data_IF_705463991801
#
_entry.id   IF_705463991801
#
_cell.length_a   1.000
_cell.length_b   1.000
_cell.length_c   1.000
_cell.angle_alpha   90.00
_cell.angle_beta   90.00
_cell.angle_gamma   90.00
#
_symmetry.space_group_name_H-M   'P 1'
#
loop_
_entity.id
_entity.type
_entity.pdbx_description
1 polymer ?
#
# COMPACT_ATOMS: atom_id res chain seq x y z
N UNK A 1 30.32 -3.00 17.25
CA UNK A 1 29.62 -2.99 16.20
C UNK A 1 27.95 -2.12 16.41
N UNK A 2 27.82 -1.13 15.50
CA UNK A 2 26.97 0.06 15.62
C UNK A 2 25.81 -0.39 16.13
N UNK A 3 24.82 -0.14 17.35
CA UNK A 3 23.75 -0.39 17.52
C UNK A 3 22.70 0.75 16.50
N UNK A 4 21.51 -0.14 15.29
CA UNK A 4 20.73 0.78 15.32
C UNK A 4 20.11 1.89 16.03
N UNK A 5 19.66 2.60 16.13
CA UNK A 5 18.88 3.50 17.07
C UNK A 5 17.99 3.36 17.79
N UNK A 6 17.41 2.23 16.83
CA UNK A 6 15.86 1.09 16.82
C UNK A 6 16.79 0.33 18.44
N UNK A 7 17.46 -0.48 17.75
CA UNK A 7 18.06 -1.73 18.80
C UNK A 7 17.96 -0.56 20.20
N UNK A 8 18.57 0.14 20.78
CA UNK A 8 18.62 0.71 21.43
C UNK A 8 17.99 0.88 22.77
N UNK A 9 16.39 1.74 22.23
CA UNK A 9 15.58 1.86 22.83
C UNK A 9 14.47 0.86 23.01
N UNK A 10 14.36 0.31 21.73
CA UNK A 10 13.04 -0.96 21.86
C UNK A 10 13.24 -1.90 22.06
N UNK A 11 14.75 -2.35 23.46
CA UNK A 11 15.13 -3.44 23.87
C UNK A 11 15.65 -2.98 25.11
N UNK A 12 15.34 -2.24 26.50
CA UNK A 12 16.68 -1.64 26.96
C UNK A 12 17.20 -3.04 28.23
N UNK A 13 16.80 -4.09 28.34
CA UNK A 13 16.82 -5.09 29.20
C UNK A 13 17.03 -6.08 28.23
N UNK A 14 18.43 -6.03 26.90
CA UNK A 14 18.74 -7.49 26.00
C UNK A 14 18.79 -8.83 26.71
N UNK A 15 19.29 -8.72 28.06
CA UNK A 15 19.58 -9.78 29.64
C UNK A 15 18.43 -10.99 29.47
N UNK A 16 16.99 -9.98 29.49
CA UNK A 16 15.97 -10.84 29.93
C UNK A 16 15.50 -12.06 28.49
N UNK A 17 15.68 -10.93 27.51
CA UNK A 17 14.11 -11.73 26.21
C UNK A 17 15.30 -11.47 24.89
N UNK A 18 16.73 -12.40 24.91
CA UNK A 18 17.31 -13.11 23.83
C UNK A 18 16.43 -13.87 23.23
N UNK A 19 15.42 -14.36 22.80
CA UNK A 19 14.94 -15.02 21.92
C UNK A 19 13.71 -13.95 21.52
N UNK A 20 13.29 -12.78 21.34
CA UNK A 20 12.25 -11.70 21.18
C UNK A 20 13.24 -10.92 20.23
N UNK A 21 14.59 -10.94 20.78
CA UNK A 21 15.86 -10.18 20.10
C UNK A 21 16.08 -11.07 18.97
N UNK A 22 16.33 -12.10 18.88
CA UNK A 22 16.37 -12.75 17.74
C UNK A 22 15.57 -13.10 16.49
N UNK A 23 14.24 -13.33 17.40
CA UNK A 23 12.91 -13.55 16.46
C UNK A 23 12.74 -11.84 15.80
N UNK A 24 13.14 -10.57 16.01
CA UNK A 24 13.26 -9.23 16.06
C UNK A 24 13.82 -9.10 14.35
N UNK A 25 15.22 -9.27 14.81
CA UNK A 25 16.47 -9.34 13.72
C UNK A 25 16.21 -10.40 12.39
N UNK A 26 15.25 -11.43 12.49
CA UNK A 26 15.38 -12.81 11.66
C UNK A 26 13.73 -11.76 11.15
N UNK A 27 13.03 -11.18 11.53
CA UNK A 27 11.63 -10.32 11.08
C UNK A 27 12.39 -9.24 10.10
N UNK A 28 13.79 -8.64 10.69
CA UNK A 28 13.68 -7.45 10.42
C UNK A 28 15.00 -7.86 8.89
N UNK A 29 15.36 -8.60 8.97
CA UNK A 29 16.34 -9.29 7.55
C UNK A 29 15.59 -9.41 6.52
N UNK A 30 14.09 -10.31 7.30
CA UNK A 30 13.38 -10.95 6.09
C UNK A 30 12.52 -9.37 5.15
N UNK A 31 12.57 -8.62 6.49
CA UNK A 31 11.76 -7.41 5.89
C UNK A 31 12.02 -6.63 4.51
N UNK A 32 13.81 -5.99 4.87
CA UNK A 32 14.81 -5.85 4.21
C UNK A 32 14.84 -6.61 2.54
N UNK A 33 14.95 -7.86 2.65
CA UNK A 33 14.49 -8.41 1.30
C UNK A 33 13.56 -8.54 0.68
N UNK A 34 12.32 -8.12 1.20
CA UNK A 34 10.77 -7.82 1.06
C UNK A 34 10.66 -6.72 -0.13
N UNK A 35 11.34 -5.73 0.60
CA UNK A 35 11.34 -4.49 0.07
C UNK A 35 12.04 -4.70 -1.59
N UNK A 36 12.96 -5.46 -1.29
CA UNK A 36 14.02 -5.20 -2.43
C UNK A 36 13.55 -6.24 -3.51
N UNK A 37 12.54 -6.89 -2.98
CA UNK A 37 11.96 -7.96 -4.46
C UNK A 37 10.32 -7.22 -4.55
N UNK A 38 9.95 -6.40 -3.77
CA UNK A 38 8.79 -5.81 -3.76
C UNK A 38 9.74 -4.64 -5.17
N UNK A 39 9.98 -4.01 -4.85
CA UNK A 39 10.64 -3.01 -6.27
C UNK A 39 10.57 -3.48 -7.43
N UNK A 40 11.56 -4.94 -7.41
CA UNK A 40 11.25 -5.13 -8.80
C UNK A 40 10.18 -5.46 -9.17
N UNK A 41 9.06 -6.47 -8.37
CA UNK A 41 7.67 -6.70 -9.28
C UNK A 41 7.38 -5.50 -9.53
N UNK A 42 7.09 -4.46 -8.24
CA UNK A 42 6.30 -3.22 -8.80
C UNK A 42 6.84 -2.81 -10.14
N UNK A 43 7.60 -2.87 -10.64
CA UNK A 43 8.29 -2.89 -12.02
C UNK A 43 7.65 -3.41 -12.73
N UNK A 44 7.93 -4.70 -12.96
CA UNK A 44 7.36 -5.63 -13.83
C UNK A 44 5.79 -5.60 -13.93
N UNK A 45 4.96 -5.06 -12.50
CA UNK A 45 3.26 -4.76 -12.34
C UNK A 45 3.46 -3.71 -13.22
N UNK A 46 3.78 -2.20 -13.06
CA UNK A 46 3.63 -1.20 -13.82
C UNK A 46 2.90 -1.04 -15.18
N UNK A 47 4.50 -2.05 -15.54
CA UNK A 47 4.26 -2.50 -17.22
C UNK A 47 3.28 -3.28 -17.60
N UNK A 48 3.15 -4.37 -16.94
CA UNK A 48 2.02 -5.17 -16.81
C UNK A 48 0.09 -4.91 -16.99
N UNK A 49 0.24 -3.83 -15.68
CA UNK A 49 -1.24 -2.99 -15.90
C UNK A 49 -1.41 -1.84 -16.50
N UNK A 50 -0.28 -1.38 -16.82
CA UNK A 50 -0.51 -0.46 -18.26
C UNK A 50 -0.86 -1.20 -19.57
N UNK A 51 -0.22 -2.07 -20.00
CA UNK A 51 -0.97 -3.14 -20.87
C UNK A 51 -2.39 -3.29 -20.56
N UNK A 52 -2.43 -3.97 -19.43
CA UNK A 52 -4.18 -4.11 -18.69
C UNK A 52 -5.02 -3.02 -19.12
N UNK A 53 -4.80 -1.93 -18.83
CA UNK A 53 -5.32 -0.64 -19.06
C UNK A 53 -5.70 -0.57 -20.17
N UNK A 54 -4.74 -0.04 -21.41
CA UNK A 54 -4.90 0.09 -22.53
C UNK A 54 -6.12 -1.02 -23.13
N UNK A 55 -5.77 -2.36 -22.93
CA UNK A 55 -6.97 -3.26 -23.47
C UNK A 55 -8.01 -2.98 -23.05
N UNK A 56 -8.41 -2.84 -21.93
CA UNK A 56 -9.83 -2.53 -21.43
C UNK A 56 -10.85 -1.42 -21.73
N UNK A 57 -9.48 -0.25 -22.06
CA UNK A 57 -10.03 1.08 -22.48
C UNK A 57 -10.96 0.87 -23.96
N UNK A 58 -10.45 0.19 -24.47
CA UNK A 58 -10.62 -0.42 -26.16
C UNK A 58 -12.04 -0.84 -26.02
N UNK A 59 -12.53 -1.78 -25.28
CA UNK A 59 -13.54 -2.90 -24.80
C UNK A 59 -15.10 -2.31 -23.84
N UNK A 60 -14.83 -0.79 -23.61
CA UNK A 60 -15.69 -0.09 -22.83
C UNK A 60 -16.83 -1.05 -22.66
N UNK A 61 -17.73 -1.32 -21.70
CA UNK A 61 -19.35 -1.69 -21.85
C UNK A 61 -19.52 -2.68 -20.69
N UNK A 62 -18.59 -2.99 -20.17
CA UNK A 62 -19.80 -3.54 -18.78
C UNK A 62 -19.49 -3.25 -17.58
N UNK A 63 -20.16 -3.21 -16.23
CA UNK A 63 -19.88 -2.94 -15.11
C UNK A 63 -18.59 -3.94 -14.71
N UNK A 64 -18.41 -4.85 -15.14
CA UNK A 64 -17.05 -5.52 -14.78
C UNK A 64 -15.90 -5.00 -15.19
N UNK A 65 -16.20 -4.65 -16.89
CA UNK A 65 -15.28 -3.59 -17.35
C UNK A 65 -14.82 -2.77 -16.42
N UNK A 66 -15.57 -1.73 -16.47
CA UNK A 66 -15.57 -0.36 -15.25
C UNK A 66 -14.79 -0.53 -14.14
N UNK A 67 -14.99 -2.11 -13.30
CA UNK A 67 -14.39 -2.80 -12.22
C UNK A 67 -12.80 -3.22 -12.35
N UNK A 68 -12.62 -3.78 -13.33
CA UNK A 68 -11.64 -4.14 -13.41
C UNK A 68 -10.52 -2.87 -13.91
N UNK A 69 -11.29 -1.93 -14.83
CA UNK A 69 -10.22 -0.64 -14.78
C UNK A 69 -10.02 -0.01 -13.30
N UNK A 70 -11.49 0.50 -12.30
CA UNK A 70 -10.92 0.73 -11.18
C UNK A 70 -9.58 0.14 -10.62
N UNK A 71 -9.98 -1.51 -10.11
CA UNK A 71 -8.99 -2.01 -10.03
C UNK A 71 -7.15 -2.14 -10.57
N UNK A 72 -7.46 -1.80 -11.64
CA UNK A 72 -5.98 -1.70 -12.24
C UNK A 72 -5.68 -0.25 -12.05
N UNK A 73 -6.15 0.64 -11.61
CA UNK A 73 -5.27 2.51 -11.44
C UNK A 73 -5.44 1.98 -9.84
N UNK A 74 -5.82 1.79 -8.65
CA UNK A 74 -5.55 0.92 -7.43
C UNK A 74 -4.13 0.67 -7.47
N UNK A 75 -3.96 -0.70 -7.90
CA UNK A 75 -2.77 -1.68 -8.14
C UNK A 75 -1.82 -0.48 -8.84
N UNK A 76 -1.86 0.29 -10.08
CA UNK A 76 -0.80 1.05 -10.42
C UNK A 76 -0.40 2.24 -9.84
N UNK A 77 -1.89 2.88 -9.00
CA UNK A 77 -1.14 3.50 -7.63
C UNK A 77 -0.47 3.62 -6.79
N UNK A 78 -1.09 2.22 -6.03
CA UNK A 78 -0.13 1.59 -4.91
C UNK A 78 1.72 0.54 -5.39
N UNK A 79 1.34 0.49 -6.43
CA UNK A 79 3.23 0.03 -7.04
C UNK A 79 3.86 1.57 -7.20
N UNK A 80 3.73 2.26 -8.18
CA UNK A 80 3.99 3.75 -8.06
C UNK A 80 4.40 4.35 -6.85
N UNK A 81 3.49 4.57 -5.82
CA UNK A 81 4.03 4.36 -4.39
C UNK A 81 4.95 3.79 -3.57
N UNK A 82 4.59 2.39 -4.02
CA UNK A 82 5.63 1.65 -3.33
C UNK A 82 7.59 1.84 -3.95
N UNK A 83 7.27 1.98 -4.67
CA UNK A 83 8.31 2.81 -6.01
C UNK A 83 9.36 4.09 -4.92
N UNK A 84 8.14 4.91 -4.89
CA UNK A 84 8.38 6.14 -4.67
C UNK A 84 8.85 6.16 -2.96
N UNK A 85 8.44 5.46 -2.16
CA UNK A 85 8.82 5.23 -0.24
C UNK A 85 9.95 4.99 0.04
N UNK A 86 10.32 3.71 -1.37
CA UNK A 86 11.22 2.61 -1.21
C UNK A 86 12.88 3.13 -0.44
N UNK A 87 13.58 4.22 -0.97
CA UNK A 87 14.24 4.95 -0.18
C UNK A 87 14.29 5.79 1.05
N UNK A 88 12.75 6.20 1.45
CA UNK A 88 12.89 6.46 2.44
C UNK A 88 12.20 5.55 3.72
N UNK A 89 12.24 4.24 3.46
CA UNK A 89 11.97 3.28 4.30
C UNK A 89 13.30 2.78 4.25
N UNK A 90 14.24 2.60 3.52
CA UNK A 90 15.24 2.06 3.80
C UNK A 90 16.35 3.30 4.61
N UNK A 91 16.25 4.29 4.42
CA UNK A 91 16.87 5.53 5.45
C UNK A 91 16.29 5.48 7.08
N UNK A 92 15.15 4.55 7.20
CA UNK A 92 14.81 4.48 8.50
C UNK A 92 15.53 3.23 9.39
N UNK A 93 16.29 2.42 8.13
CA UNK A 93 16.80 1.54 8.59
C UNK A 93 18.65 1.79 8.67
N UNK A 94 19.19 3.00 8.44
CA UNK A 94 20.13 4.09 8.61
C UNK A 94 20.83 3.38 9.86
N UNK A 95 22.62 2.87 9.79
CA UNK A 95 23.23 3.13 10.57
C UNK A 95 23.42 4.36 11.44
N UNK A 96 24.21 4.44 12.21
CA UNK A 96 24.84 5.75 13.09
C UNK A 96 24.99 6.36 12.18
N UNK A 97 25.67 6.57 11.15
CA UNK A 97 26.55 7.41 10.24
C UNK A 97 25.69 7.68 9.07
N UNK A 98 24.25 7.11 9.49
CA UNK A 98 23.06 7.87 8.24
C UNK A 98 22.47 8.75 8.76
N UNK A 99 22.32 9.78 8.41
CA UNK A 99 21.47 10.70 8.33
C UNK A 99 19.98 10.97 8.53
N UNK A 100 18.98 11.20 9.22
CA UNK A 100 17.38 10.21 9.36
C UNK A 100 17.01 11.78 8.65
N UNK A 101 15.79 10.85 7.96
CA UNK A 101 15.16 11.57 7.27
C UNK A 101 14.60 12.97 7.72
N UNK A 102 14.17 13.99 7.16
CA UNK A 102 14.05 15.47 7.41
C UNK A 102 12.13 15.36 7.95
N UNK A 103 12.15 16.14 8.61
CA UNK A 103 10.25 16.27 9.31
C UNK A 103 9.49 16.19 7.91
N UNK A 104 9.80 17.33 6.97
CA UNK A 104 8.82 17.19 5.93
C UNK A 104 8.91 15.74 4.86
N UNK A 105 10.32 14.73 4.92
CA UNK A 105 10.40 13.85 4.12
C UNK A 105 9.48 12.87 4.32
N UNK A 106 9.32 12.93 6.40
CA UNK A 106 8.74 11.82 7.53
C UNK A 106 7.21 12.16 7.03
N UNK A 107 6.73 13.27 6.55
CA UNK A 107 5.07 13.17 6.77
C UNK A 107 4.72 13.53 5.02
N UNK A 108 5.64 13.57 4.23
CA UNK A 108 5.15 13.05 2.67
C UNK A 108 5.42 11.23 3.00
N UNK A 109 6.23 10.88 3.44
CA UNK A 109 6.36 8.94 3.18
C UNK A 109 5.01 8.69 4.26
N UNK A 110 4.37 9.28 5.09
CA UNK A 110 3.08 9.02 6.09
C UNK A 110 1.99 9.41 5.37
N UNK A 111 2.00 10.27 4.50
CA UNK A 111 0.80 10.52 3.40
C UNK A 111 0.60 9.66 2.42
N UNK A 112 2.37 9.29 1.68
CA UNK A 112 1.93 8.13 0.60
C UNK A 112 1.26 6.89 1.79
N UNK A 113 2.63 6.27 2.66
CA UNK A 113 2.19 5.22 2.87
C UNK A 113 0.46 4.69 2.99
N UNK A 114 0.03 6.18 3.60
CA UNK A 114 -1.61 6.07 4.00
C UNK A 114 -2.46 5.78 2.42
N UNK A 115 -1.66 6.51 1.56
CA UNK A 115 -2.55 6.30 0.48
C UNK A 115 -2.21 5.34 -0.37
N UNK A 116 -0.86 4.11 -0.25
CA UNK A 116 -0.92 2.81 -0.47
C UNK A 116 -1.89 2.41 -0.25
N UNK A 117 -2.01 2.23 1.38
CA UNK A 117 -2.58 1.51 2.33
C UNK A 117 -4.61 1.57 2.05
N UNK A 118 -4.48 2.64 1.12
CA UNK A 118 -6.07 3.00 1.16
C UNK A 118 -6.62 2.44 -0.35
N UNK A 119 -5.30 2.37 -1.61
CA UNK A 119 -5.56 2.16 -2.46
C UNK A 119 -5.87 0.48 -2.68
N UNK A 120 -5.07 -0.25 -1.61
CA UNK A 120 -4.50 -1.53 -1.71
C UNK A 120 -6.15 -2.12 -1.01
N UNK A 121 -6.43 -1.48 0.03
CA UNK A 121 -7.63 -2.10 0.41
C UNK A 121 -8.82 -1.33 -0.28
N UNK A 122 -8.52 -0.53 -1.38
CA UNK A 122 -9.95 -0.49 -2.43
C UNK A 122 -9.83 -1.70 -3.59
N UNK A 123 -8.55 -1.77 -3.94
CA UNK A 123 -8.81 -2.56 -4.73
C UNK A 123 -9.35 -4.15 -4.17
N UNK A 124 -8.65 -4.47 -2.96
CA UNK A 124 -9.39 -5.85 -2.80
C UNK A 124 -10.63 -5.90 -2.66
N UNK A 125 -11.30 -4.48 -1.82
CA UNK A 125 -13.19 -4.44 -2.32
C UNK A 125 -13.42 -4.11 -3.67
N UNK A 126 -12.90 -4.20 -4.40
CA UNK A 126 -13.08 -3.84 -5.93
C UNK A 126 -13.24 -5.40 -6.49
N UNK A 127 -12.62 -5.89 -6.26
CA UNK A 127 -12.59 -7.50 -6.18
C UNK A 127 -13.36 -8.29 -6.13
N UNK A 128 -13.79 -7.81 -4.27
CA UNK A 128 -14.96 -8.70 -3.97
C UNK A 128 -16.04 -8.73 -4.53
N UNK A 129 -16.41 -7.16 -5.27
CA UNK A 129 -17.67 -6.77 -5.77
C UNK A 129 -17.90 -7.14 -7.17
N UNK A 130 -16.44 -7.36 -7.83
CA UNK A 130 -16.59 -7.70 -9.05
C UNK A 130 -16.80 -9.37 -8.89
N UNK A 131 -16.61 -10.24 -8.50
CA UNK A 131 -16.94 -11.23 -8.07
C UNK A 131 -18.12 -11.59 -7.54
N UNK A 132 -18.76 -10.83 -6.84
CA UNK A 132 -20.38 -10.59 -6.51
C UNK A 132 -20.96 -9.99 -8.02
N UNK A 133 -20.77 -9.31 -8.88
CA UNK A 133 -21.53 -8.47 -10.00
C UNK A 133 -21.69 -9.94 -10.63
N UNK A 134 -20.59 -10.67 -11.11
CA UNK A 134 -20.28 -11.96 -12.02
C UNK A 134 -21.22 -12.77 -11.40
N UNK A 135 -21.38 -12.83 -10.05
CA UNK A 135 -22.26 -14.16 -9.64
C UNK A 135 -23.56 -13.87 -10.25
N UNK A 136 -24.01 -12.52 -9.44
CA UNK A 136 -25.47 -11.81 -9.62
C UNK A 136 -26.04 -12.09 -11.12
N UNK A 137 -25.02 -11.43 -12.09
CA UNK A 137 -25.45 -11.72 -13.53
C UNK A 137 -25.66 -12.87 -14.48
N UNK A 138 -24.38 -13.78 -13.44
CA UNK A 138 -24.63 -15.63 -14.18
C UNK A 138 -25.97 -15.77 -13.94
N UNK A 139 -26.84 -16.06 -12.20
CA UNK A 139 -26.93 -16.67 -11.78
C UNK A 139 -28.86 -15.70 -11.93
N UNK A 140 -28.70 -14.45 -12.50
CA UNK A 140 -30.25 -13.87 -12.47
C UNK A 140 -30.17 -13.12 -13.90
N UNK A 141 -29.65 -13.90 -14.86
CA UNK A 141 -29.28 -12.90 -16.46
C UNK A 141 -31.05 -12.86 -16.59
N UNK A 142 -31.99 -13.51 -16.70
CA UNK A 142 -32.90 -13.57 -17.43
C UNK A 142 -34.13 -11.94 -16.51
N UNK A 143 -33.38 -11.57 -15.49
CA UNK A 143 -34.41 -10.67 -14.39
C UNK A 143 -33.52 -8.88 -15.57
N UNK A 144 -34.80 -8.39 -15.51
CA UNK A 144 -34.40 -7.00 -16.26
C UNK A 144 -33.65 -5.70 -15.32
N UNK A 145 -33.95 -6.37 -13.86
CA UNK A 145 -32.98 -5.58 -13.01
C UNK A 145 -31.33 -5.56 -13.09
N UNK A 146 -31.37 -6.81 -13.39
CA UNK A 146 -29.93 -7.53 -13.77
C UNK A 146 -28.88 -6.74 -14.68
N UNK A 147 -30.11 -6.92 -15.72
CA UNK A 147 -29.35 -5.99 -16.77
C UNK A 147 -28.36 -4.59 -16.61
N UNK A 148 -29.23 -3.44 -15.67
CA UNK A 148 -28.92 -2.48 -15.24
C UNK A 148 -27.60 -2.57 -14.83
N UNK A 149 -27.53 -3.47 -13.75
CA UNK A 149 -26.50 -3.93 -12.80
C UNK A 149 -25.02 -4.21 -14.09
N UNK A 150 -25.75 -4.65 -14.88
CA UNK A 150 -24.25 -4.91 -16.25
C UNK A 150 -24.07 -3.74 -16.92
N UNK A 151 -24.31 -2.64 -16.62
CA UNK A 151 -24.15 -1.39 -17.31
C UNK A 151 -22.45 -0.78 -16.72
N UNK A 152 -21.98 -0.34 -17.75
CA UNK A 152 -20.45 0.21 -16.97
C UNK A 152 -20.51 1.56 -16.01
N UNK A 153 -21.76 2.20 -16.17
CA UNK A 153 -22.38 3.54 -15.09
C UNK A 153 -22.55 2.54 -14.06
N UNK A 154 -23.17 1.75 -13.56
CA UNK A 154 -22.81 1.07 -12.62
C UNK A 154 -21.84 0.43 -11.81
N UNK A 155 -21.23 0.32 -12.53
CA UNK A 155 -19.70 -0.33 -12.43
C UNK A 155 -18.85 0.98 -11.75
N UNK A 156 -19.20 1.90 -12.25
CA UNK A 156 -18.43 3.05 -12.09
C UNK A 156 -18.56 3.52 -10.37
N UNK A 157 -19.77 3.94 -10.51
CA UNK A 157 -21.00 4.21 -9.35
C UNK A 157 -20.35 3.02 -7.83
N UNK A 158 -20.16 2.37 -8.39
CA UNK A 158 -20.00 1.51 -6.89
C UNK A 158 -18.64 1.72 -6.75
N UNK A 159 -17.63 1.41 -8.11
CA UNK A 159 -16.07 1.87 -7.84
C UNK A 159 -15.99 2.92 -6.58
N UNK A 160 -16.57 4.14 -6.82
CA UNK A 160 -16.50 5.30 -6.42
C UNK A 160 -17.29 4.99 -4.58
N UNK A 161 -18.21 4.64 -4.84
CA UNK A 161 -18.89 4.08 -3.54
C UNK A 161 -17.51 3.09 -2.52
N UNK A 162 -16.62 2.22 -2.81
CA UNK A 162 -16.04 1.63 -2.33
C UNK A 162 -14.49 2.30 -2.33
N UNK A 163 -14.27 2.90 -2.97
CA UNK A 163 -12.79 4.39 -2.40
C UNK A 163 -13.18 4.61 -1.93
N UNK A 164 -14.77 5.89 -1.42
CA UNK A 164 -15.13 6.37 -0.21
C UNK A 164 -15.41 5.52 1.11
N UNK A 165 -15.64 4.16 1.15
CA UNK A 165 -15.74 3.66 2.01
C UNK A 165 -14.05 3.11 2.42
N UNK A 166 -13.49 2.63 1.83
CA UNK A 166 -11.99 2.67 1.80
C UNK A 166 -11.26 3.94 2.87
N UNK A 167 -11.59 4.93 1.94
CA UNK A 167 -10.73 6.15 2.93
C UNK A 167 -11.18 6.58 4.23
N UNK A 168 -12.96 6.37 4.39
CA UNK A 168 -13.30 6.86 5.75
C UNK A 168 -12.22 5.72 7.21
N UNK A 169 -12.25 4.42 6.93
CA UNK A 169 -11.57 3.27 7.11
C UNK A 169 -9.82 3.57 7.04
N UNK A 170 -8.93 4.37 6.19
CA UNK A 170 -7.92 4.72 6.12
C UNK A 170 -7.73 6.28 7.03
N UNK A 171 -8.39 7.31 6.94
CA UNK A 171 -8.69 8.50 7.67
C UNK A 171 -8.56 8.16 9.18
N UNK A 172 -8.81 7.03 9.79
CA UNK A 172 -9.00 6.60 11.15
C UNK A 172 -7.25 6.31 11.70
N UNK A 173 -7.04 5.55 10.80
CA UNK A 173 -5.70 5.36 10.63
C UNK A 173 -4.95 5.92 10.90
N UNK A 174 -4.79 7.12 9.78
CA UNK A 174 -3.53 8.28 9.56
C UNK A 174 -3.94 9.22 11.35
N UNK A 175 -4.79 9.69 11.58
CA UNK A 175 -4.67 9.88 13.03
C UNK A 175 -4.75 9.35 14.02
N UNK A 176 -4.18 8.70 14.03
CA UNK A 176 -3.41 8.06 15.07
C UNK A 176 -1.83 8.15 15.27
N UNK A 177 -1.02 8.84 14.28
CA UNK A 177 0.26 8.73 14.47
C UNK A 177 0.66 10.05 14.16
N UNK A 178 1.90 10.59 14.73
CA UNK A 178 2.34 11.94 15.18
C UNK A 178 4.04 11.79 15.35
N UNK A 179 4.40 12.52 14.17
CA UNK A 179 5.63 12.80 14.00
C UNK A 179 6.41 14.01 15.45
N UNK A 180 7.38 13.57 15.79
CA UNK A 180 7.93 14.57 17.26
C UNK A 180 9.39 14.90 17.39
N UNK A 181 9.73 16.04 17.01
CA UNK A 181 11.26 15.81 16.99
C UNK A 181 11.39 15.97 18.22
N UNK A 182 12.18 15.16 18.83
CA UNK A 182 13.14 14.31 20.00
C UNK A 182 14.92 15.29 20.21
N UNK A 183 15.41 15.74 19.24
CA UNK A 183 16.72 16.13 19.07
C UNK A 183 17.53 16.96 17.62
N UNK A 184 18.61 17.35 17.66
CA UNK A 184 19.31 17.56 16.89
C UNK A 184 19.96 16.27 16.53
N UNK A 185 20.34 15.45 15.05
CA UNK A 185 21.00 14.50 14.77
C UNK A 185 22.67 15.28 14.71
N UNK A 186 23.33 14.08 15.36
CA UNK A 186 24.91 14.33 15.30
C UNK A 186 25.35 13.12 14.66
N UNK A 187 26.57 13.22 13.90
CA UNK A 187 27.48 12.08 13.42
C UNK A 187 27.82 11.55 14.60
N UNK A 188 28.45 10.09 14.85
CA UNK A 188 28.96 9.89 15.85
C UNK A 188 30.77 9.93 15.76
N UNK A 189 31.01 10.76 15.22
CA UNK A 189 32.28 11.09 14.90
C UNK A 189 32.88 12.73 15.54
N UNK A 190 32.69 12.11 16.58
CA UNK A 190 33.71 13.61 17.70
C UNK A 190 34.22 12.79 19.22
#
# INVERSE_FOLDING_TARGET
MAYSYIDADLFPSIQDDKNIYIFYRFIEKLSVHSITIEFYISIVGIISTIFHLTVLFKILGSSIVSLMIATAICDLLSMIVNIATRDMILNFQGGECTPPNSLLVNHIFWILMTIRDDVIRCSTWLAVLMALIRFLVSKYFSKSQFQKISSFKFGTQISVASFIFSTILSACFYLCVQFVVIGTWRSAIT
#
